data_IF_399069281239
#
_entry.id   IF_399069281239
#
_cell.length_a   1.000
_cell.length_b   1.000
_cell.length_c   1.000
_cell.angle_alpha   90.00
_cell.angle_beta   90.00
_cell.angle_gamma   90.00
#
_symmetry.space_group_name_H-M   'P 1'
#
loop_
_entity.id
_entity.type
_entity.pdbx_description
1 polymer ?
#
# COMPACT_ATOMS: atom_id res chain seq x y z
N UNK A 1 -6.12 9.48 19.38
CA UNK A 1 -7.13 10.26 18.01
C UNK A 1 -8.09 9.80 18.35
N UNK A 2 -9.73 10.22 18.16
CA UNK A 2 -10.68 9.58 18.01
C UNK A 2 -10.94 7.84 17.20
N UNK A 3 -11.36 7.72 16.84
CA UNK A 3 -11.40 6.45 15.97
C UNK A 3 -11.65 6.40 14.89
N UNK A 4 -12.41 6.87 14.52
CA UNK A 4 -13.05 7.58 13.18
C UNK A 4 -12.19 9.11 12.55
N UNK A 5 -11.21 9.03 12.87
CA UNK A 5 -9.95 9.63 12.37
C UNK A 5 -9.06 8.82 12.23
N UNK A 6 -8.64 8.00 12.29
CA UNK A 6 -7.46 6.47 12.40
C UNK A 6 -7.31 6.92 10.73
N UNK A 7 -8.24 6.47 9.60
CA UNK A 7 -8.62 6.66 8.37
C UNK A 7 -7.72 7.65 7.46
N UNK A 8 -8.53 8.83 8.46
CA UNK A 8 -7.94 9.71 7.14
C UNK A 8 -6.61 10.26 7.93
N UNK A 9 -6.06 9.95 9.79
CA UNK A 9 -4.53 10.10 9.43
C UNK A 9 -3.82 9.01 9.12
N UNK A 10 -4.13 8.29 8.49
CA UNK A 10 -3.58 6.89 7.98
C UNK A 10 -2.95 8.04 6.83
N UNK A 11 -3.91 7.91 5.66
CA UNK A 11 -3.63 8.72 4.76
C UNK A 11 -2.99 9.78 4.33
N UNK A 12 -3.12 10.45 5.20
CA UNK A 12 -2.30 12.23 5.37
C UNK A 12 -0.88 11.33 6.14
N UNK A 13 -0.46 10.92 6.77
CA UNK A 13 0.63 10.04 7.12
C UNK A 13 1.55 9.47 5.60
N UNK A 14 0.61 8.98 5.11
CA UNK A 14 1.25 8.16 3.75
C UNK A 14 1.75 9.09 2.63
N UNK A 15 1.11 10.34 2.48
CA UNK A 15 1.04 10.99 1.90
C UNK A 15 1.83 11.91 1.97
N UNK A 16 2.31 12.28 3.47
CA UNK A 16 3.42 12.86 4.02
C UNK A 16 4.70 12.18 3.92
N UNK A 17 4.89 11.00 4.34
CA UNK A 17 5.54 10.28 3.70
C UNK A 17 6.56 10.39 2.43
N UNK A 18 5.04 9.99 1.23
CA UNK A 18 5.81 9.97 0.05
C UNK A 18 6.07 11.27 -0.39
N UNK A 19 5.48 12.37 0.01
CA UNK A 19 6.27 13.56 -0.13
C UNK A 19 7.42 14.14 0.09
N UNK A 20 8.03 13.49 1.32
CA UNK A 20 8.83 13.88 1.98
C UNK A 20 10.16 12.27 1.80
N UNK A 21 9.58 12.08 0.61
CA UNK A 21 10.95 10.59 0.21
C UNK A 21 11.22 9.46 0.91
N UNK A 22 9.62 9.42 2.11
CA UNK A 22 10.29 8.48 3.13
C UNK A 22 9.28 7.17 2.96
N UNK A 23 9.86 6.14 3.26
CA UNK A 23 9.30 4.75 3.36
C UNK A 23 8.67 4.78 4.21
N UNK A 24 7.00 4.43 4.09
CA UNK A 24 5.65 4.02 5.20
C UNK A 24 5.37 2.84 5.32
N UNK A 25 5.11 2.33 6.13
CA UNK A 25 4.60 0.87 6.18
C UNK A 25 3.30 0.56 7.15
N UNK A 26 2.33 0.42 6.45
CA UNK A 26 0.92 0.06 7.24
C UNK A 26 1.41 -1.20 8.24
N UNK A 27 0.67 -1.11 9.55
CA UNK A 27 1.14 -2.05 10.46
C UNK A 27 0.79 -2.11 11.45
N UNK A 28 -1.08 -3.05 10.90
CA UNK A 28 -1.47 -3.81 12.19
C UNK A 28 -2.79 -3.86 11.73
N UNK A 29 -3.56 -4.93 12.63
CA UNK A 29 -4.98 -5.38 12.11
C UNK A 29 -5.20 -5.70 10.55
N UNK A 30 -4.32 -6.00 9.74
CA UNK A 30 -5.30 -5.97 8.54
C UNK A 30 -5.19 -7.03 8.31
N UNK A 31 -5.56 -8.38 8.82
CA UNK A 31 -6.22 -9.82 9.03
C UNK A 31 -5.99 -10.37 9.81
N UNK A 32 -6.19 -9.45 10.57
CA UNK A 32 -6.32 -9.91 12.36
C UNK A 32 -7.42 -11.30 12.89
N UNK A 33 -8.48 -12.05 12.08
CA UNK A 33 -9.02 -12.25 12.29
C UNK A 33 -8.72 -13.84 11.78
N UNK A 34 -7.44 -14.00 11.18
CA UNK A 34 -7.01 -15.28 10.45
C UNK A 34 -5.65 -14.99 11.64
N UNK A 35 -5.69 -15.09 12.72
CA UNK A 35 -5.05 -15.04 13.70
C UNK A 35 -5.78 -16.78 14.49
N UNK A 36 -7.15 -16.91 14.17
CA UNK A 36 -8.25 -18.54 14.12
C UNK A 36 -8.42 -18.72 13.35
N UNK A 37 -9.17 -18.26 12.59
CA UNK A 37 -9.62 -18.78 11.12
C UNK A 37 -8.80 -18.62 9.83
N UNK A 38 -9.39 -19.24 9.02
CA UNK A 38 -8.42 -20.02 7.77
C UNK A 38 -8.75 -18.70 6.51
N UNK A 39 -9.75 -17.89 6.71
CA UNK A 39 -10.44 -16.74 6.22
C UNK A 39 -10.64 -15.46 6.67
N UNK A 40 -10.22 -14.31 5.61
CA UNK A 40 -10.15 -13.01 6.43
C UNK A 40 -11.73 -12.90 6.34
N UNK A 41 -11.81 -11.20 7.08
CA UNK A 41 -13.61 -10.87 6.92
C UNK A 41 -13.39 -9.92 5.64
N UNK A 42 -14.88 -9.32 5.18
CA UNK A 42 -14.60 -8.24 4.03
C UNK A 42 -13.90 -7.28 4.73
N UNK A 43 -13.89 -6.56 5.06
CA UNK A 43 -13.83 -5.60 6.36
C UNK A 43 -11.90 -5.47 6.24
N UNK A 44 -11.92 -6.45 6.50
CA UNK A 44 -10.17 -6.87 6.38
C UNK A 44 -9.55 -6.53 5.00
N UNK A 45 -9.97 -7.52 4.18
CA UNK A 45 -9.91 -7.22 2.33
C UNK A 45 -9.61 -5.44 2.11
N UNK A 46 -11.01 -4.96 2.71
CA UNK A 46 -10.95 -3.69 2.11
C UNK A 46 -10.13 -2.84 2.79
N UNK A 47 -9.13 -2.90 4.10
CA UNK A 47 -8.46 -2.35 4.62
C UNK A 47 -6.96 -2.38 4.10
N UNK A 48 -6.35 -3.77 3.88
CA UNK A 48 -5.76 -4.60 2.94
C UNK A 48 -6.12 -3.38 1.58
N UNK A 49 -6.71 -3.55 0.96
CA UNK A 49 -7.01 -2.68 -0.56
C UNK A 49 -7.06 -1.29 -0.40
N UNK A 50 -7.29 -0.52 0.79
CA UNK A 50 -7.26 1.15 1.07
C UNK A 50 -5.71 1.25 1.34
N UNK A 51 -4.76 0.62 1.98
CA UNK A 51 -3.49 1.16 2.32
C UNK A 51 -2.63 0.90 1.03
N UNK A 52 -3.12 -0.27 0.41
CA UNK A 52 -2.10 -0.31 -1.19
C UNK A 52 -2.50 0.80 -1.90
N UNK A 53 -4.38 0.93 -2.02
CA UNK A 53 -4.37 2.28 -3.04
C UNK A 53 -4.13 3.99 -2.40
N UNK A 54 -3.42 3.96 -1.14
CA UNK A 54 -2.91 4.96 -0.40
C UNK A 54 -1.69 5.29 -0.78
N UNK A 55 -0.85 3.98 -1.86
CA UNK A 55 0.48 4.10 -1.79
C UNK A 55 1.21 3.97 -0.94
N UNK A 56 1.02 2.87 0.33
CA UNK A 56 1.84 2.65 1.41
C UNK A 56 2.59 1.42 0.78
N UNK A 57 4.34 1.95 0.96
CA UNK A 57 5.74 1.03 0.71
C UNK A 57 5.61 -0.33 1.37
N UNK A 58 4.84 -0.25 2.11
CA UNK A 58 5.04 -1.79 3.08
C UNK A 58 3.81 -2.22 3.51
N UNK A 59 3.06 -3.66 3.68
CA UNK A 59 2.35 -3.63 4.47
C UNK A 59 2.98 -4.65 5.25
N UNK A 60 2.79 -4.81 7.05
CA UNK A 60 3.03 -5.85 7.50
C UNK A 60 2.08 -6.43 8.40
N UNK A 61 2.29 -7.87 8.27
CA UNK A 61 1.56 -8.96 9.27
C UNK A 61 2.19 -8.92 10.82
N UNK A 62 1.45 -8.95 11.93
CA UNK A 62 2.00 -8.98 13.11
C UNK A 62 1.54 -10.56 13.77
N UNK A 63 0.30 -10.73 14.40
CA UNK A 63 0.14 -11.57 15.08
C UNK A 63 -0.53 -12.58 14.35
N UNK A 64 -1.10 -12.19 13.19
CA UNK A 64 -1.17 -13.43 12.05
C UNK A 64 -0.29 -13.79 11.31
N UNK A 65 0.98 -14.09 11.25
CA UNK A 65 2.27 -14.55 10.93
C UNK A 65 3.33 -14.95 12.19
N UNK A 66 2.86 -14.28 13.34
CA UNK A 66 4.12 -14.68 14.82
C UNK A 66 3.50 -15.91 15.38
N UNK A 67 1.87 -15.70 15.13
CA UNK A 67 1.62 -16.52 16.76
C UNK A 67 0.23 -16.95 15.70
N UNK A 68 -0.29 -16.84 14.59
CA UNK A 68 -1.34 -17.42 13.75
C UNK A 68 -1.75 -18.56 13.92
N UNK A 69 -2.62 -19.36 13.49
CA UNK A 69 -3.11 -20.39 13.30
C UNK A 69 -2.84 -21.22 11.51
N UNK A 70 -2.73 -19.93 10.70
CA UNK A 70 -2.63 -20.02 9.13
C UNK A 70 -1.74 -19.13 8.75
N UNK A 71 -0.55 -18.67 8.95
CA UNK A 71 0.41 -18.05 8.69
C UNK A 71 0.62 -17.77 7.14
N UNK A 72 1.15 -19.36 6.38
CA UNK A 72 1.62 -19.04 5.12
C UNK A 72 -0.17 -18.50 4.59
N UNK A 73 -1.33 -18.96 4.66
CA UNK A 73 -2.55 -18.02 4.27
C UNK A 73 -2.69 -16.78 4.24
N UNK A 74 -2.42 -16.34 5.65
CA UNK A 74 -2.52 -14.66 5.58
C UNK A 74 -1.49 -14.34 5.10
N UNK A 75 -0.34 -14.04 4.85
CA UNK A 75 0.59 -13.95 4.30
C UNK A 75 0.19 -14.12 2.45
N UNK A 76 0.04 -15.08 2.03
CA UNK A 76 -1.21 -15.38 0.31
C UNK A 76 -1.98 -14.43 0.40
N UNK A 77 -3.00 -14.18 1.47
CA UNK A 77 -3.92 -13.30 1.12
C UNK A 77 -3.45 -12.10 0.95
N UNK A 78 -2.89 -11.21 1.89
CA UNK A 78 -2.33 -10.29 1.65
C UNK A 78 -1.38 -9.54 0.80
N UNK A 79 -0.52 -10.34 0.08
CA UNK A 79 -0.28 -10.41 -1.27
C UNK A 79 -1.18 -10.76 -2.55
N UNK A 80 -1.75 -11.89 -2.48
CA UNK A 80 -2.62 -11.79 -3.57
C UNK A 80 -3.59 -10.30 -3.58
N UNK A 81 -4.29 -10.32 -2.62
CA UNK A 81 -5.02 -8.84 -2.46
C UNK A 81 -4.51 -7.53 -3.13
N UNK A 82 -3.08 -7.25 -2.50
CA UNK A 82 -2.09 -6.27 -2.74
C UNK A 82 -1.53 -6.35 -4.45
N UNK A 83 -1.43 -7.68 -5.15
CA UNK A 83 -1.06 -7.75 -6.54
C UNK A 83 -2.61 -7.72 -7.25
N UNK A 84 -3.68 -7.77 -6.82
CA UNK A 84 -4.79 -7.74 -7.52
C UNK A 84 -5.12 -5.87 -7.33
N UNK A 85 -5.14 -4.99 -6.65
CA UNK A 85 -5.33 -3.98 -5.98
C UNK A 85 -4.15 -2.90 -7.24
N UNK A 86 -3.12 -3.49 -7.38
CA UNK A 86 -1.97 -2.77 -7.99
C UNK A 86 -2.12 -3.01 -9.76
N UNK A 87 -2.57 -4.17 -9.63
CA UNK A 87 -3.41 -4.26 -11.05
C UNK A 87 -4.57 -3.71 -11.91
N UNK A 88 -5.27 -3.45 -10.97
CA UNK A 88 -6.49 -2.98 -11.45
C UNK A 88 -5.96 -1.17 -11.08
N UNK A 89 -5.31 -0.71 -10.19
CA UNK A 89 -5.02 0.66 -10.38
C UNK A 89 -4.67 0.92 -11.69
N UNK A 90 -3.10 0.11 -12.10
CA UNK A 90 -2.86 0.33 -13.57
C UNK A 90 -3.42 0.21 -14.74
N UNK A 91 -5.03 -0.68 -14.68
CA UNK A 91 -5.62 -0.94 -15.63
C UNK A 91 -6.49 0.45 -15.34
N UNK A 92 -7.01 0.67 -14.64
CA UNK A 92 -7.65 2.06 -14.98
C UNK A 92 -7.25 3.41 -14.63
N UNK A 93 -6.00 3.26 -14.50
CA UNK A 93 -5.12 4.88 -14.82
C UNK A 93 -4.51 4.72 -16.73
N UNK A 94 -4.43 2.97 -16.75
CA UNK A 94 -4.36 3.62 -18.32
C UNK A 94 -5.01 4.22 -19.71
N UNK A 95 -5.79 5.22 -19.30
CA UNK A 95 -6.82 6.08 -19.92
C UNK A 95 -6.66 7.37 -19.39
N UNK A 96 -5.87 7.78 -18.43
CA UNK A 96 -5.17 9.03 -17.56
C UNK A 96 -3.85 9.88 -18.25
N UNK A 97 -3.76 10.69 -18.53
CA UNK A 97 -2.78 11.40 -19.02
C UNK A 97 -1.71 10.93 -17.75
N UNK A 98 -0.44 10.73 -17.92
CA UNK A 98 0.38 10.52 -16.63
C UNK A 98 0.67 12.08 -16.52
N UNK A 99 0.54 12.84 -15.18
CA UNK A 99 0.83 14.07 -14.89
C UNK A 99 2.30 13.73 -13.45
N UNK A 100 2.99 14.09 -14.86
CA UNK A 100 4.32 13.80 -13.69
C UNK A 100 5.04 15.38 -13.33
N UNK A 101 5.21 15.35 -12.18
CA UNK A 101 5.25 16.48 -10.92
C UNK A 101 6.90 16.42 -10.99
N UNK A 102 7.11 17.13 -10.88
CA UNK A 102 8.88 17.70 -10.36
C UNK A 102 8.89 17.17 -9.40
N UNK A 103 9.82 16.09 -8.45
CA UNK A 103 10.43 15.28 -7.42
C UNK A 103 11.44 15.61 -7.03
N UNK A 104 12.69 16.00 -8.35
CA UNK A 104 13.90 15.78 -7.62
C UNK A 104 14.03 17.20 -7.09
N UNK A 105 15.11 17.06 -5.88
CA UNK A 105 15.44 18.07 -5.12
C UNK A 105 16.93 18.20 -5.36
N UNK A 106 17.93 17.30 -5.66
CA UNK A 106 18.95 17.23 -5.75
C UNK A 106 19.50 16.54 -7.76
N UNK A 107 20.74 16.78 -8.23
CA UNK A 107 21.38 15.73 -9.48
C UNK A 107 21.09 14.46 -9.40
N UNK A 108 21.34 13.95 -8.46
CA UNK A 108 20.62 12.05 -8.16
C UNK A 108 19.22 11.79 -8.64
N UNK A 109 18.75 12.71 -7.44
CA UNK A 109 17.37 12.75 -7.89
C UNK A 109 16.38 12.51 -9.18
N UNK A 110 17.22 13.57 -9.95
CA UNK A 110 16.44 14.07 -11.38
C UNK A 110 17.00 12.80 -12.46
N UNK A 111 17.88 12.27 -12.00
CA UNK A 111 18.51 11.08 -13.19
C UNK A 111 17.29 10.14 -12.95
N UNK A 112 17.17 9.42 -11.35
CA UNK A 112 15.79 8.68 -11.25
C UNK A 112 14.67 9.28 -12.18
N UNK A 113 14.08 10.09 -11.42
CA UNK A 113 13.46 11.10 -12.05
C UNK A 113 13.13 10.53 -13.94
N UNK A 114 13.31 11.38 -14.20
CA UNK A 114 14.01 10.90 -16.03
C UNK A 114 13.63 9.74 -15.78
N UNK A 115 14.31 8.54 -15.97
CA UNK A 115 14.45 7.35 -15.65
C UNK A 115 13.19 7.13 -15.58
N UNK A 116 12.11 6.93 -14.68
CA UNK A 116 10.82 7.08 -14.67
C UNK A 116 9.68 7.25 -15.58
N UNK A 117 10.03 8.80 -15.63
CA UNK A 117 9.59 9.34 -16.81
C UNK A 117 9.34 9.27 -18.16
N UNK A 118 10.63 7.99 -18.85
CA UNK A 118 10.70 7.62 -20.08
C UNK A 118 9.93 6.26 -19.41
N UNK A 119 9.91 5.57 -18.80
CA UNK A 119 9.25 4.04 -18.74
C UNK A 119 7.68 4.37 -18.32
N UNK A 120 7.66 5.24 -17.85
CA UNK A 120 5.70 5.62 -17.80
C UNK A 120 5.21 5.99 -19.49
N UNK A 121 6.04 6.63 -20.05
CA UNK A 121 5.62 7.11 -21.65
C UNK A 121 5.96 5.99 -22.65
N UNK A 122 6.28 4.95 -22.54
CA UNK A 122 6.22 3.20 -23.28
C UNK A 122 5.19 2.83 -22.94
#
# INVERSE_FOLDING_TARGET
>A
IPLEQVPSTQQNIVQLCRQLNKPVIVASQLLESMIEYPTPTRAEVADVSEAVRQRADALMLSGESAMGQFPEKALAVLRNVSVRIEKWWREEKSYEPVELNEVASSFSDSISEEVCNCAAKM
#
